data_IF_732816321979
#
_entry.id   IF_732816321979
#
_cell.length_a   1.000
_cell.length_b   1.000
_cell.length_c   1.000
_cell.angle_alpha   90.00
_cell.angle_beta   90.00
_cell.angle_gamma   90.00
#
_symmetry.space_group_name_H-M   'P 1'
#
loop_
_entity.id
_entity.type
_entity.pdbx_description
1 polymer ?
#
# COMPACT_ATOMS: atom_id res chain seq x y z
N UNK A 1 -8.17 15.66 9.01
CA UNK A 1 -6.73 14.82 9.01
C UNK A 1 -6.75 13.32 10.28
N UNK A 2 -7.58 12.25 9.71
CA UNK A 2 -8.25 11.25 10.61
C UNK A 2 -7.62 10.43 11.54
N UNK A 3 -6.48 11.02 11.83
CA UNK A 3 -5.41 10.76 12.43
C UNK A 3 -6.07 9.99 13.77
N UNK A 4 -6.45 10.80 14.49
CA UNK A 4 -7.07 9.82 15.80
C UNK A 4 -7.58 9.07 16.23
N UNK A 5 -8.52 8.31 14.37
CA UNK A 5 -9.56 7.38 14.20
C UNK A 5 -8.55 6.36 14.04
N UNK A 6 -7.79 6.83 13.15
CA UNK A 6 -6.56 5.24 12.50
C UNK A 6 -6.18 5.01 14.47
N UNK A 7 -5.77 5.76 14.88
CA UNK A 7 -4.88 5.60 16.02
C UNK A 7 -5.82 4.61 17.18
N UNK A 8 -6.98 5.22 17.56
CA UNK A 8 -8.22 4.42 18.04
C UNK A 8 -8.41 2.69 17.59
N UNK A 9 -8.81 2.90 15.92
CA UNK A 9 -8.68 1.81 15.69
C UNK A 9 -7.56 0.83 15.61
N UNK A 10 -6.94 0.78 15.18
CA UNK A 10 -5.25 0.19 15.55
C UNK A 10 -4.41 -0.17 17.61
N UNK A 11 -5.20 1.04 18.33
CA UNK A 11 -5.16 0.91 19.33
C UNK A 11 -5.97 -0.39 19.86
N UNK A 12 -7.08 -0.15 19.83
CA UNK A 12 -8.47 -1.05 20.21
C UNK A 12 -8.27 -2.43 19.52
N UNK A 13 -7.74 -2.86 18.45
CA UNK A 13 -7.26 -3.91 17.48
C UNK A 13 -6.06 -4.75 18.46
N UNK A 14 -4.90 -3.59 18.98
CA UNK A 14 -4.11 -4.24 19.38
C UNK A 14 -4.38 -4.75 20.79
N UNK A 15 -5.23 -4.00 21.57
CA UNK A 15 -5.69 -4.35 22.97
C UNK A 15 -6.36 -5.98 22.82
N UNK A 16 -7.79 -5.91 21.62
CA UNK A 16 -8.25 -7.19 21.79
C UNK A 16 -7.40 -8.28 21.50
N UNK A 17 -6.16 -7.95 20.83
CA UNK A 17 -5.52 -8.92 20.07
C UNK A 17 -4.70 -9.90 21.26
N UNK A 18 -4.30 -8.44 22.40
CA UNK A 18 -3.57 -9.25 23.70
C UNK A 18 -4.42 -9.71 24.09
N UNK A 19 -5.58 -9.36 24.70
CA UNK A 19 -6.61 -10.17 25.46
C UNK A 19 -7.14 -11.71 24.88
N UNK A 20 -7.12 -11.55 23.89
CA UNK A 20 -7.33 -13.15 23.26
C UNK A 20 -6.20 -13.76 23.44
N UNK A 21 -4.87 -13.39 23.60
CA UNK A 21 -3.63 -14.26 24.13
C UNK A 21 -3.71 -14.13 25.30
N UNK A 22 -3.88 -13.60 26.25
CA UNK A 22 -4.38 -13.54 27.74
C UNK A 22 -5.42 -14.59 28.30
N UNK A 23 -6.39 -14.87 27.42
CA UNK A 23 -7.43 -15.79 27.78
C UNK A 23 -7.26 -17.08 27.15
N UNK A 24 -6.36 -17.15 26.13
CA UNK A 24 -6.16 -18.84 25.40
C UNK A 24 -4.62 -19.04 26.17
N UNK A 25 -3.66 -18.16 26.58
CA UNK A 25 -2.32 -18.24 27.31
C UNK A 25 -2.11 -17.85 28.54
N UNK A 26 -3.11 -17.58 29.13
CA UNK A 26 -2.46 -16.49 29.72
C UNK A 26 -1.39 -15.27 30.21
N UNK A 27 -0.59 -15.15 30.77
CA UNK A 27 -0.17 -13.73 31.30
C UNK A 27 1.39 -13.97 29.72
N UNK A 28 1.70 -14.73 29.92
CA UNK A 28 2.59 -15.34 28.77
C UNK A 28 1.86 -15.19 27.37
N UNK A 29 0.78 -15.55 27.13
CA UNK A 29 0.58 -15.35 25.74
C UNK A 29 0.05 -13.89 25.54
N UNK A 30 -0.34 -13.22 26.57
CA UNK A 30 -0.39 -11.30 25.82
C UNK A 30 0.45 -11.13 25.68
N UNK A 31 1.93 -11.53 26.44
CA UNK A 31 3.32 -10.71 25.95
C UNK A 31 3.66 -11.47 24.72
N UNK A 32 3.72 -12.53 24.30
CA UNK A 32 3.63 -13.26 23.09
C UNK A 32 2.78 -12.33 21.79
N UNK A 33 1.44 -12.55 21.76
CA UNK A 33 0.70 -11.82 20.93
C UNK A 33 0.95 -10.71 21.13
N UNK A 34 1.45 -9.84 22.12
CA UNK A 34 1.68 -8.40 22.12
C UNK A 34 3.25 -8.00 20.98
N UNK A 35 3.85 -9.13 20.87
CA UNK A 35 5.25 -8.87 20.75
C UNK A 35 4.89 -9.36 18.82
N UNK A 36 4.28 -10.40 18.87
CA UNK A 36 3.79 -10.57 17.51
C UNK A 36 2.85 -9.34 16.80
N UNK A 37 1.88 -8.26 17.56
CA UNK A 37 0.95 -7.10 16.82
C UNK A 37 2.12 -6.34 16.69
N UNK A 38 3.03 -6.23 17.47
CA UNK A 38 4.72 -4.79 17.00
C UNK A 38 5.11 -5.73 15.89
N UNK A 39 5.54 -6.54 16.17
CA UNK A 39 6.32 -7.26 14.46
C UNK A 39 5.17 -7.13 13.51
N UNK A 40 4.64 -7.31 13.51
CA UNK A 40 3.27 -7.69 12.50
C UNK A 40 2.77 -6.03 11.73
N UNK A 41 2.92 -4.97 12.92
CA UNK A 41 3.13 -3.63 12.42
C UNK A 41 4.34 -3.11 11.67
N UNK A 42 5.67 -3.40 12.18
CA UNK A 42 6.62 -3.00 11.82
C UNK A 42 6.73 -3.76 10.11
N UNK A 43 6.75 -4.89 10.40
CA UNK A 43 6.60 -5.83 9.31
C UNK A 43 5.40 -5.16 8.11
N UNK A 44 4.30 -5.07 8.42
CA UNK A 44 3.34 -4.41 7.38
C UNK A 44 3.99 -2.96 7.26
N UNK A 45 4.33 -2.13 7.96
CA UNK A 45 4.53 -0.96 7.12
C UNK A 45 5.96 -0.70 6.15
N UNK A 46 6.50 -1.52 6.41
CA UNK A 46 7.93 -2.08 5.73
C UNK A 46 7.66 -2.57 4.24
N UNK A 47 6.97 -3.11 4.50
CA UNK A 47 6.83 -4.53 3.48
C UNK A 47 5.30 -4.20 2.65
N UNK A 48 3.96 -3.17 3.00
CA UNK A 48 2.88 -3.04 2.49
C UNK A 48 3.23 -3.02 0.98
N UNK A 49 3.94 -2.35 0.77
CA UNK A 49 4.48 -1.84 -1.13
C UNK A 49 4.74 -3.35 -1.99
N UNK A 50 5.51 -3.82 -1.01
CA UNK A 50 5.38 -5.22 -1.99
C UNK A 50 4.56 -6.14 -1.93
N UNK A 51 4.00 -6.22 -0.59
CA UNK A 51 2.67 -7.27 -0.04
C UNK A 51 1.80 -6.88 -1.52
N UNK A 52 1.26 -5.45 -1.23
CA UNK A 52 0.24 -4.76 -2.17
C UNK A 52 0.63 -5.47 -3.89
N UNK A 53 2.24 -5.13 -4.36
CA UNK A 53 2.13 -5.62 -5.47
C UNK A 53 2.48 -6.73 -5.85
N UNK A 54 2.58 -8.04 -4.62
CA UNK A 54 2.44 -9.58 -5.36
C UNK A 54 1.44 -9.96 -5.27
N UNK A 55 0.16 -9.32 -4.33
CA UNK A 55 -1.41 -9.97 -4.64
C UNK A 55 -1.81 -9.93 -5.66
N UNK A 56 -1.02 -8.62 -6.50
CA UNK A 56 -1.88 -8.06 -7.56
C UNK A 56 -1.28 -8.76 -8.58
N UNK A 57 -0.03 -9.18 -8.72
CA UNK A 57 0.82 -9.73 -9.51
C UNK A 57 1.63 -8.28 -10.40
N UNK A 58 1.74 -7.53 -10.03
CA UNK A 58 2.48 -6.85 -10.70
C UNK A 58 3.92 -6.59 -11.02
N UNK A 59 3.46 -5.87 -12.01
CA UNK A 59 4.86 -6.23 -13.34
C UNK A 59 5.98 -4.69 -13.05
N UNK A 60 6.45 -4.25 -13.69
CA UNK A 60 7.26 -2.99 -13.43
C UNK A 60 6.54 -2.54 -15.07
N UNK A 61 6.30 -1.66 -14.92
CA UNK A 61 5.94 -1.27 -16.42
C UNK A 61 6.93 0.10 -16.92
N UNK A 62 7.80 -0.22 -18.41
CA UNK A 62 8.52 0.76 -18.62
C UNK A 62 8.07 1.78 -19.58
N UNK A 63 8.26 3.34 -19.06
CA UNK A 63 8.40 4.53 -19.43
C UNK A 63 7.68 4.53 -20.90
N UNK A 64 8.96 3.93 -21.53
CA UNK A 64 8.52 3.56 -23.08
C UNK A 64 7.49 2.52 -23.36
N UNK A 65 7.01 2.10 -22.41
CA UNK A 65 5.71 0.87 -23.11
C UNK A 65 4.50 1.62 -22.78
N UNK A 66 4.30 3.15 -22.12
CA UNK A 66 3.20 3.81 -21.68
C UNK A 66 3.83 5.06 -21.00
N UNK A 67 4.07 6.18 -22.54
CA UNK A 67 4.69 7.53 -22.33
C UNK A 67 3.66 8.38 -21.55
N UNK A 68 2.18 8.10 -21.98
CA UNK A 68 1.10 8.78 -21.91
C UNK A 68 0.84 9.00 -19.99
N UNK A 69 1.17 7.99 -19.35
CA UNK A 69 0.58 7.31 -17.82
C UNK A 69 1.93 8.32 -16.71
N UNK A 70 3.11 7.71 -17.88
CA UNK A 70 4.55 8.75 -17.32
C UNK A 70 3.90 9.87 -17.05
N UNK A 71 3.89 10.55 -18.19
CA UNK A 71 3.35 11.96 -18.16
C UNK A 71 2.58 12.58 -17.68
N UNK A 72 1.26 12.02 -16.99
CA UNK A 72 0.58 12.40 -16.03
C UNK A 72 1.00 12.60 -14.94
N UNK A 73 1.62 10.98 -14.51
CA UNK A 73 1.81 10.79 -13.29
C UNK A 73 3.24 12.06 -12.81
N UNK A 74 3.89 12.10 -13.87
CA UNK A 74 5.18 13.00 -13.73
C UNK A 74 4.66 14.23 -13.07
N UNK A 75 3.58 14.88 -14.26
CA UNK A 75 2.62 16.40 -14.00
C UNK A 75 2.02 16.34 -12.40
N UNK A 76 1.58 15.07 -11.90
CA UNK A 76 0.77 15.39 -10.63
C UNK A 76 1.85 15.40 -9.99
N UNK A 77 3.17 14.94 -10.09
CA UNK A 77 3.92 14.44 -9.14
C UNK A 77 5.19 15.62 -9.18
N UNK A 78 4.96 16.21 -9.73
CA UNK A 78 5.89 17.78 -10.29
C UNK A 78 4.66 19.11 -8.84
N UNK A 79 3.87 19.00 -9.30
CA UNK A 79 2.67 19.45 -8.84
C UNK A 79 2.48 19.62 -7.42
N UNK A 80 2.58 18.08 -6.86
CA UNK A 80 2.64 18.09 -6.01
C UNK A 80 4.25 17.94 -4.84
N UNK A 81 5.08 18.21 -5.75
CA UNK A 81 6.35 18.50 -5.14
C UNK A 81 6.88 17.30 -4.91
N UNK A 82 6.22 16.19 -5.45
CA UNK A 82 6.70 15.21 -4.75
C UNK A 82 8.09 13.95 -6.05
N UNK A 83 8.89 13.15 -5.15
CA UNK A 83 9.30 12.22 -6.42
C UNK A 83 8.91 11.37 -7.17
N UNK A 84 9.10 11.26 -8.33
CA UNK A 84 8.42 10.61 -9.07
C UNK A 84 8.63 8.98 -8.96
N UNK A 85 7.05 8.09 -8.53
CA UNK A 85 6.90 7.11 -7.93
C UNK A 85 7.04 5.79 -9.10
N UNK A 86 7.77 4.67 -8.78
CA UNK A 86 7.80 4.09 -9.06
C UNK A 86 6.31 3.08 -9.78
N UNK A 87 6.12 3.35 -11.26
CA UNK A 87 5.15 2.73 -11.76
C UNK A 87 5.50 0.83 -12.34
N UNK A 88 4.06 0.07 -12.19
CA UNK A 88 3.78 -1.52 -12.52
C UNK A 88 2.36 -1.03 -12.99
N UNK A 89 2.22 -2.20 -13.73
CA UNK A 89 1.59 -2.87 -14.70
C UNK A 89 0.45 -3.88 -13.84
N UNK A 90 -0.70 -4.11 -14.01
CA UNK A 90 -1.69 -5.24 -13.03
C UNK A 90 -1.96 -5.96 -14.39
N UNK A 91 -1.87 -7.25 -14.08
CA UNK A 91 -2.43 -7.95 -15.80
C UNK A 91 -4.09 -8.16 -15.20
N UNK A 92 -4.32 -6.78 -15.66
CA UNK A 92 -5.88 -7.25 -14.97
C UNK A 92 -6.66 -6.64 -16.24
N UNK A 93 -7.87 -6.96 -16.52
CA UNK A 93 -8.90 -5.98 -17.62
C UNK A 93 -10.29 -5.32 -17.00
N UNK A 94 -10.03 -5.40 -15.13
CA UNK A 94 -11.11 -4.45 -14.67
C UNK A 94 -10.13 -3.77 -14.01
N UNK A 95 -10.76 -2.37 -14.41
CA UNK A 95 -10.35 -1.01 -14.53
C UNK A 95 -10.38 -0.83 -13.25
N UNK A 96 -8.95 -0.48 -12.53
CA UNK A 96 -8.41 0.12 -11.17
C UNK A 96 -7.05 0.70 -11.30
N UNK A 97 -6.99 1.67 -10.57
CA UNK A 97 -5.73 1.76 -10.10
C UNK A 97 -5.19 1.87 -8.95
N UNK A 98 -3.62 1.95 -7.72
CA UNK A 98 -3.58 2.14 -6.43
C UNK A 98 -2.19 2.60 -6.30
N UNK A 99 -2.47 3.65 -5.39
CA UNK A 99 -0.92 3.77 -4.70
C UNK A 99 -0.60 3.64 -3.79
N UNK A 100 0.71 3.23 -3.21
CA UNK A 100 1.05 2.43 -2.24
C UNK A 100 2.68 3.15 -1.70
N UNK A 101 2.52 2.62 -0.48
CA UNK A 101 4.38 3.31 -0.09
C UNK A 101 4.66 3.82 1.13
N UNK A 102 5.78 3.09 1.58
CA UNK A 102 5.89 3.91 3.54
C UNK A 102 5.82 5.19 3.08
N UNK A 103 6.55 5.83 2.46
CA UNK A 103 6.81 7.29 2.28
C UNK A 103 6.38 7.86 0.92
N UNK A 104 7.01 9.40 0.53
CA UNK A 104 7.07 9.56 -0.93
C UNK A 104 8.26 8.97 -1.62
N UNK A 105 8.95 9.19 -0.85
CA UNK A 105 10.41 8.17 -1.66
C UNK A 105 10.63 7.10 -2.17
N UNK A 106 9.29 6.31 -1.64
CA UNK A 106 8.62 4.66 -1.50
C UNK A 106 7.87 4.40 -2.21
N UNK A 107 7.06 5.42 -3.34
CA UNK A 107 5.68 5.38 -3.53
C UNK A 107 5.67 4.76 -4.72
N UNK A 108 4.80 4.37 -4.99
CA UNK A 108 4.96 3.25 -6.04
C UNK A 108 3.01 3.50 -6.57
N UNK A 109 2.57 3.39 -7.65
CA UNK A 109 1.36 3.36 -8.44
C UNK A 109 1.28 2.31 -9.35
N UNK A 110 0.44 1.56 -9.24
CA UNK A 110 0.02 0.28 -9.97
C UNK A 110 -0.72 0.58 -10.92
N UNK A 111 -1.32 0.14 -11.82
CA UNK A 111 -2.40 0.63 -13.22
C UNK A 111 -2.66 -0.76 -13.81
N UNK A 112 -4.20 -0.68 -13.76
CA UNK A 112 -4.72 -2.32 -14.40
C UNK A 112 -4.59 -2.08 -16.09
N UNK A 113 -4.27 -3.40 -16.90
CA UNK A 113 -4.56 -3.32 -18.41
C UNK A 113 -6.17 -2.73 -18.82
N UNK A 114 -6.84 -2.93 -18.23
CA UNK A 114 -8.35 -2.98 -18.71
C UNK A 114 -8.17 -1.16 -18.62
N UNK A 115 -7.66 -0.42 -17.07
CA UNK A 115 -7.64 0.89 -16.82
C UNK A 115 -7.40 1.52 -18.28
N UNK A 116 -6.03 1.26 -18.67
CA UNK A 116 -5.09 1.99 -20.45
C UNK A 116 -5.87 1.80 -21.08
N UNK A 117 -7.04 1.00 -21.12
CA UNK A 117 -7.92 0.89 -22.38
C UNK A 117 -8.63 1.50 -22.05
N UNK A 118 -9.34 1.97 -21.32
CA UNK A 118 -10.36 2.82 -21.36
C UNK A 118 -9.95 4.27 -20.87
N UNK A 119 -8.86 4.57 -20.40
CA UNK A 119 -8.47 6.59 -20.21
C UNK A 119 -7.98 6.35 -21.62
N UNK A 120 -8.44 7.86 -22.03
CA UNK A 120 -8.21 8.87 -22.81
C UNK A 120 -7.09 9.60 -22.14
N UNK A 121 -5.92 10.55 -22.88
CA UNK A 121 -4.85 10.88 -22.51
C UNK A 121 -5.11 12.27 -21.70
N UNK A 122 -6.64 12.60 -20.99
CA UNK A 122 -7.24 13.98 -20.24
C UNK A 122 -7.96 12.93 -18.92
N UNK A 123 -8.00 11.80 -19.34
CA UNK A 123 -8.51 11.19 -17.58
C UNK A 123 -7.48 10.66 -17.12
#
# INVERSE_FOLDING_TARGET
MNNFKTWLLMGSLTILLVLIGKLILGQSGAILFFIIAVGLNLFSYYFSDKIALSMTRSKPLAEHEAPEIYDIIRHLSQQAGLPMPRVYRIPSLQPNAFATGRNSAHAVVAVTDGLRQILNQQE
#
